data_IF_191841366362
#
_entry.id   IF_191841366362
#
_cell.length_a   1.000
_cell.length_b   1.000
_cell.length_c   1.000
_cell.angle_alpha   90.00
_cell.angle_beta   90.00
_cell.angle_gamma   90.00
#
_symmetry.space_group_name_H-M   'P 1'
#
loop_
_entity.id
_entity.type
_entity.pdbx_description
1 polymer ?
#
# COMPACT_ATOMS: atom_id res chain seq x y z
N UNK A 1 -8.40 -10.56 -26.12
CA UNK A 1 -9.14 -9.87 -25.26
C UNK A 1 -8.09 -10.08 -24.11
N UNK A 2 -7.15 -9.20 -24.02
CA UNK A 2 -5.74 -9.17 -23.05
C UNK A 2 -6.37 -9.40 -21.83
N UNK A 3 -5.93 -10.10 -20.86
CA UNK A 3 -6.50 -10.57 -19.49
C UNK A 3 -5.43 -9.73 -18.39
N UNK A 4 -5.77 -8.67 -17.95
CA UNK A 4 -5.00 -8.34 -16.96
C UNK A 4 -5.58 -8.74 -15.86
N UNK A 5 -4.42 -9.54 -15.27
CA UNK A 5 -4.95 -10.33 -13.98
C UNK A 5 -4.67 -9.26 -13.00
N UNK A 6 -5.64 -8.33 -12.09
CA UNK A 6 -5.74 -7.75 -11.28
C UNK A 6 -4.67 -7.94 -9.95
N UNK A 7 -3.23 -8.44 -10.34
CA UNK A 7 -2.35 -8.42 -9.20
C UNK A 7 -2.21 -7.21 -8.38
N UNK A 8 -3.56 -6.69 -7.97
CA UNK A 8 -3.43 -5.57 -7.01
C UNK A 8 -2.91 -5.68 -5.49
N UNK A 9 -1.67 -5.33 -5.17
CA UNK A 9 -1.46 -4.21 -4.09
C UNK A 9 -0.68 -5.60 -2.85
N UNK A 10 -0.56 -6.69 -3.18
CA UNK A 10 -0.12 -7.86 -1.68
C UNK A 10 1.43 -6.77 -1.77
N UNK A 11 1.55 -6.07 -0.75
CA UNK A 11 2.81 -5.94 -0.56
C UNK A 11 3.19 -6.94 0.76
N UNK A 12 4.50 -7.56 0.54
CA UNK A 12 4.60 -7.82 2.13
C UNK A 12 5.89 -7.88 1.84
N UNK A 13 6.70 -7.57 2.61
CA UNK A 13 8.18 -7.39 2.56
C UNK A 13 9.42 -6.95 3.57
N UNK A 14 10.20 -7.62 3.64
CA UNK A 14 11.75 -6.60 4.77
C UNK A 14 12.08 -7.84 5.41
N UNK A 15 13.70 -8.09 5.63
CA UNK A 15 14.80 -7.65 5.36
C UNK A 15 16.03 -8.10 4.76
N UNK A 16 17.17 -7.69 4.71
CA UNK A 16 18.34 -8.45 4.14
C UNK A 16 18.69 -9.31 5.52
N UNK A 17 18.70 -11.26 4.95
CA UNK A 17 18.98 -12.28 6.02
C UNK A 17 17.97 -13.61 4.72
N UNK A 18 18.63 -14.41 4.45
CA UNK A 18 17.91 -15.17 4.01
C UNK A 18 16.87 -15.90 4.84
N UNK A 19 15.67 -15.37 5.05
CA UNK A 19 14.15 -15.72 6.01
C UNK A 19 13.59 -16.91 4.75
N UNK A 20 13.42 -17.85 5.91
CA UNK A 20 12.51 -18.97 4.85
C UNK A 20 11.22 -18.57 4.41
N UNK A 21 10.57 -18.76 3.23
CA UNK A 21 9.66 -18.28 2.39
C UNK A 21 8.52 -19.26 2.29
N UNK A 22 7.43 -18.87 2.79
CA UNK A 22 6.55 -19.74 2.11
C UNK A 22 5.55 -19.65 1.24
N UNK A 23 5.29 -20.57 0.49
CA UNK A 23 4.50 -21.04 -1.22
C UNK A 23 3.39 -20.56 -1.45
N UNK A 24 2.82 -18.80 -1.27
CA UNK A 24 1.42 -18.49 -1.36
C UNK A 24 1.26 -18.48 -2.47
N UNK A 25 -0.66 -18.96 -2.77
CA UNK A 25 -1.17 -18.51 -4.35
C UNK A 25 -2.18 -17.73 -3.92
N UNK A 26 -2.27 -17.20 -5.15
CA UNK A 26 -3.11 -15.91 -5.17
C UNK A 26 -3.64 -16.13 -6.56
N UNK A 27 -5.37 -16.76 -6.27
CA UNK A 27 -6.16 -16.92 -7.60
C UNK A 27 -7.09 -15.75 -8.04
N UNK A 28 -7.99 -15.99 -9.09
CA UNK A 28 -8.40 -14.56 -9.02
C UNK A 28 -10.26 -15.18 -8.99
N UNK A 29 -10.36 -16.60 -8.37
CA UNK A 29 -11.63 -17.29 -8.11
C UNK A 29 -12.66 -17.33 -9.19
N UNK A 30 -11.78 -17.15 -10.48
CA UNK A 30 -12.56 -17.75 -11.35
C UNK A 30 -11.95 -19.04 -12.27
N UNK A 31 -13.10 -19.51 -12.58
CA UNK A 31 -13.34 -21.42 -12.83
C UNK A 31 -12.23 -21.52 -13.87
N UNK A 32 -11.19 -21.95 -14.31
CA UNK A 32 -10.63 -22.25 -15.08
C UNK A 32 -9.39 -20.85 -15.60
N UNK A 33 -8.93 -20.09 -14.83
CA UNK A 33 -8.28 -18.90 -15.07
C UNK A 33 -7.28 -18.72 -14.69
N UNK A 34 -6.87 -19.62 -13.26
CA UNK A 34 -5.71 -20.29 -12.54
C UNK A 34 -5.49 -19.86 -11.65
N UNK A 35 -4.28 -19.47 -11.27
CA UNK A 35 -3.48 -19.39 -9.88
C UNK A 35 -1.97 -18.95 -9.85
N UNK A 36 -1.38 -17.83 -9.66
CA UNK A 36 -0.15 -17.30 -9.10
C UNK A 36 0.30 -17.83 -8.19
N UNK A 37 1.53 -18.94 -8.03
CA UNK A 37 1.98 -19.12 -6.84
C UNK A 37 3.49 -18.39 -6.56
N UNK A 38 3.38 -17.46 -5.57
CA UNK A 38 4.65 -16.58 -5.28
C UNK A 38 5.08 -17.13 -3.66
N UNK A 39 6.48 -16.69 -3.99
CA UNK A 39 7.57 -17.13 -2.54
C UNK A 39 7.21 -16.15 -1.55
N UNK A 40 6.65 -15.92 -0.39
CA UNK A 40 6.66 -14.90 0.85
C UNK A 40 7.03 -15.38 1.81
N UNK A 41 7.49 -14.21 2.53
CA UNK A 41 8.73 -14.40 3.90
C UNK A 41 8.11 -14.36 4.79
N UNK A 42 8.46 -14.20 6.48
CA UNK A 42 7.69 -14.12 7.27
C UNK A 42 6.65 -12.94 7.48
N UNK A 43 7.33 -11.36 7.23
CA UNK A 43 6.84 -10.33 6.85
C UNK A 43 5.79 -10.15 5.69
N UNK A 44 6.10 -11.35 4.81
CA UNK A 44 4.81 -11.51 3.46
C UNK A 44 5.86 -11.14 1.83
N UNK A 45 7.40 -10.81 2.55
CA UNK A 45 8.79 -11.08 1.15
C UNK A 45 7.73 -11.29 -0.30
N UNK A 46 7.68 -10.43 -1.02
CA UNK A 46 7.67 -11.09 -2.68
C UNK A 46 8.41 -10.32 -2.93
N UNK A 47 9.84 -10.93 -3.56
CA UNK A 47 10.50 -10.58 -4.71
C UNK A 47 10.59 -10.82 -6.16
N UNK A 48 10.02 -9.87 -7.30
CA UNK A 48 11.00 -10.24 -8.41
C UNK A 48 12.00 -9.69 -9.34
N UNK A 49 12.38 -10.57 -9.32
CA UNK A 49 14.07 -10.18 -9.52
C UNK A 49 14.14 -9.68 -10.73
N UNK A 50 14.38 -8.20 -10.85
CA UNK A 50 13.90 -7.35 -11.86
C UNK A 50 15.01 -7.35 -12.71
N UNK A 51 16.11 -8.46 -12.70
CA UNK A 51 17.47 -7.76 -13.62
C UNK A 51 18.00 -9.01 -14.34
N UNK A 52 17.18 -10.31 -14.41
CA UNK A 52 17.76 -11.44 -15.38
C UNK A 52 16.94 -11.89 -15.69
N UNK A 53 15.62 -11.74 -15.85
CA UNK A 53 14.41 -12.66 -16.43
C UNK A 53 14.42 -14.31 -16.22
N UNK A 54 15.10 -14.45 -15.40
CA UNK A 54 14.96 -16.11 -15.04
C UNK A 54 13.79 -16.49 -14.09
N UNK A 55 13.76 -17.60 -14.24
CA UNK A 55 12.22 -18.42 -13.18
C UNK A 55 12.15 -17.87 -11.77
N UNK A 56 11.52 -17.36 -11.30
CA UNK A 56 11.45 -16.34 -10.38
C UNK A 56 10.64 -17.04 -9.42
N UNK A 57 10.27 -18.16 -9.24
CA UNK A 57 9.84 -18.93 -8.01
C UNK A 57 8.47 -18.81 -8.07
N UNK A 58 7.70 -18.07 -8.89
CA UNK A 58 6.28 -17.84 -9.06
C UNK A 58 5.91 -19.04 -10.28
N UNK A 59 5.07 -19.70 -9.66
CA UNK A 59 4.27 -20.49 -10.48
C UNK A 59 2.34 -20.25 -11.15
N UNK A 60 2.65 -19.96 -12.77
CA UNK A 60 0.88 -19.67 -12.68
C UNK A 60 0.40 -21.12 -13.04
N UNK A 61 -0.95 -21.36 -12.77
CA UNK A 61 -1.63 -22.80 -12.99
C UNK A 61 -3.06 -22.14 -13.63
N UNK A 62 -3.42 -22.49 -15.14
CA UNK A 62 -2.79 -23.58 -15.74
C UNK A 62 -1.47 -22.82 -16.48
N UNK A 63 -0.71 -24.12 -16.99
CA UNK A 63 0.70 -23.64 -17.35
C UNK A 63 0.90 -22.89 -18.66
N UNK A 64 1.34 -21.53 -18.40
CA UNK A 64 1.82 -20.65 -19.69
C UNK A 64 2.81 -19.30 -19.47
N UNK A 65 3.57 -19.31 -20.21
CA UNK A 65 4.28 -17.92 -20.14
C UNK A 65 3.61 -16.65 -19.74
N UNK A 66 3.99 -15.69 -18.52
CA UNK A 66 3.51 -14.84 -18.46
C UNK A 66 3.92 -13.93 -19.82
N UNK A 67 2.69 -13.63 -20.58
CA UNK A 67 3.69 -12.53 -21.50
C UNK A 67 4.51 -11.69 -21.27
N UNK A 68 4.62 -10.87 -22.21
CA UNK A 68 5.55 -9.48 -22.25
C UNK A 68 5.10 -8.18 -21.43
N UNK A 69 3.67 -8.02 -21.21
CA UNK A 69 2.96 -7.52 -19.84
C UNK A 69 2.59 -8.17 -18.74
N UNK A 70 3.59 -8.71 -18.11
CA UNK A 70 3.15 -8.72 -16.69
C UNK A 70 3.30 -7.82 -16.11
N UNK A 71 2.32 -7.36 -15.01
CA UNK A 71 2.11 -6.30 -13.64
C UNK A 71 3.37 -6.94 -13.18
N UNK A 72 4.79 -5.79 -13.05
CA UNK A 72 5.71 -5.14 -12.23
C UNK A 72 5.23 -4.30 -11.35
N UNK A 73 5.59 -4.06 -9.95
CA UNK A 73 5.40 -3.42 -9.04
C UNK A 73 6.13 -3.29 -7.69
N UNK A 74 6.69 -2.19 -7.43
CA UNK A 74 7.24 -2.54 -5.95
C UNK A 74 6.51 -1.54 -4.95
N UNK A 75 6.37 -1.61 -3.95
CA UNK A 75 5.36 -0.70 -2.64
C UNK A 75 6.16 -1.11 -1.28
N UNK A 76 6.71 -0.03 -0.30
CA UNK A 76 7.02 -0.03 0.73
C UNK A 76 6.05 0.42 1.80
N UNK A 77 6.40 0.23 3.22
CA UNK A 77 5.89 1.20 4.33
C UNK A 77 6.79 1.07 4.75
N UNK A 78 7.30 2.64 5.25
CA UNK A 78 8.41 2.95 5.98
C UNK A 78 7.63 4.01 7.48
N UNK A 79 8.68 3.49 8.40
CA UNK A 79 8.65 3.87 10.30
C UNK A 79 9.64 5.11 10.01
N UNK A 80 9.40 6.23 10.13
CA UNK A 80 10.38 7.38 10.60
C UNK A 80 10.32 7.96 11.50
N UNK A 81 11.08 7.78 12.64
CA UNK A 81 10.61 9.03 13.75
C UNK A 81 12.00 9.76 14.29
N UNK A 82 11.20 10.90 14.09
CA UNK A 82 12.26 11.97 13.71
C UNK A 82 13.18 11.39 13.11
N UNK A 83 14.34 12.45 12.68
CA UNK A 83 15.51 12.35 11.61
C UNK A 83 16.73 11.11 12.43
N UNK A 84 16.70 10.12 13.35
CA UNK A 84 17.53 9.63 13.52
C UNK A 84 16.91 8.42 14.04
N UNK A 85 15.58 7.93 13.86
CA UNK A 85 15.04 6.58 13.76
C UNK A 85 14.40 5.91 12.37
N UNK A 86 15.15 4.81 11.94
CA UNK A 86 13.79 4.71 10.60
C UNK A 86 14.01 3.07 10.54
N UNK A 87 12.83 2.68 10.07
CA UNK A 87 12.38 1.22 9.87
C UNK A 87 11.17 0.98 8.50
N UNK A 88 11.74 0.08 7.63
CA UNK A 88 10.74 -0.64 6.52
C UNK A 88 9.81 -1.71 7.60
N UNK A 89 8.62 -1.43 7.62
CA UNK A 89 7.65 -2.49 8.38
C UNK A 89 7.01 -3.49 6.81
N UNK A 90 7.51 -2.53 6.07
CA UNK A 90 7.35 -3.63 4.12
C UNK A 90 8.34 -3.14 3.27
N UNK A 91 8.67 -3.70 2.54
CA UNK A 91 10.19 -3.35 1.44
C UNK A 91 10.16 -4.21 0.13
N UNK A 92 9.90 -3.52 -0.77
CA UNK A 92 10.32 -4.49 -1.87
C UNK A 92 12.55 -4.71 -1.99
N UNK A 93 12.87 -6.13 -1.37
CA UNK A 93 13.69 -5.81 -1.25
C UNK A 93 15.51 -4.99 -1.99
N UNK A 94 15.27 -4.97 -2.86
CA UNK A 94 15.89 -4.07 -3.63
C UNK A 94 16.05 -2.70 -3.41
N UNK A 95 14.87 -2.29 -2.16
CA UNK A 95 14.38 -0.89 -1.94
C UNK A 95 15.72 -0.58 -0.44
N UNK A 96 16.21 -1.28 0.09
CA UNK A 96 17.11 -1.84 1.29
C UNK A 96 18.29 -1.31 0.93
N UNK A 97 19.21 -0.70 -0.03
CA UNK A 97 20.34 -1.02 -1.13
C UNK A 97 21.42 0.05 -0.58
N UNK A 98 21.08 0.86 0.44
CA UNK A 98 22.66 1.63 0.96
C UNK A 98 23.00 1.03 2.20
N UNK A 99 24.28 0.85 2.27
CA UNK A 99 25.36 0.50 4.05
C UNK A 99 25.41 1.61 4.49
N UNK A 100 24.90 3.28 3.67
CA UNK A 100 25.84 4.50 4.28
C UNK A 100 24.83 4.17 5.77
N UNK A 101 22.87 4.13 5.42
CA UNK A 101 21.97 5.03 5.92
C UNK A 101 21.18 3.60 6.37
N UNK A 102 21.92 2.40 7.01
CA UNK A 102 20.80 1.45 7.27
C UNK A 102 20.15 2.00 8.42
N UNK A 103 19.04 0.70 8.43
CA UNK A 103 17.81 1.56 9.80
C UNK A 103 18.48 0.95 10.78
N UNK A 104 17.95 1.66 11.84
CA UNK A 104 18.67 1.18 13.39
C UNK A 104 17.23 1.15 14.29
N UNK A 105 16.37 0.94 13.66
CA UNK A 105 15.25 0.71 14.42
C UNK A 105 14.90 -1.24 13.83
N UNK A 106 14.65 -2.27 15.05
CA UNK A 106 14.83 -3.36 14.32
C UNK A 106 13.25 -4.07 14.37
N UNK A 107 12.73 -4.48 13.90
CA UNK A 107 11.19 -4.93 13.51
C UNK A 107 11.50 -6.43 13.71
N UNK A 108 10.71 -7.12 14.53
CA UNK A 108 11.01 -8.81 14.71
C UNK A 108 9.28 -9.36 14.92
N UNK A 109 9.11 -10.27 13.61
CA UNK A 109 7.99 -10.59 13.66
C UNK A 109 7.53 -11.39 14.57
N UNK A 110 6.40 -11.06 15.16
CA UNK A 110 5.44 -11.73 15.92
C UNK A 110 4.96 -12.95 15.93
N UNK A 111 3.82 -12.69 15.23
CA UNK A 111 3.16 -14.20 14.17
C UNK A 111 3.17 -13.28 12.63
N UNK A 112 3.56 -14.63 11.87
CA UNK A 112 3.39 -14.64 10.39
C UNK A 112 2.18 -14.14 9.63
N UNK A 113 2.52 -13.14 8.39
CA UNK A 113 1.23 -13.09 7.92
C UNK A 113 0.14 -14.75 7.71
N UNK A 114 -0.82 -14.25 7.91
CA UNK A 114 -1.80 -15.80 7.47
C UNK A 114 -1.93 -15.59 6.28
N UNK A 115 -2.51 -16.79 5.44
CA UNK A 115 -2.81 -16.71 4.03
C UNK A 115 -3.39 -16.07 3.76
N UNK A 116 -3.11 -15.24 2.68
CA UNK A 116 -4.06 -14.39 2.09
C UNK A 116 -4.68 -15.51 0.79
N UNK A 117 -6.21 -15.22 0.96
CA UNK A 117 -7.12 -15.64 -0.57
C UNK A 117 -7.48 -14.29 -1.23
N UNK A 118 -7.72 -14.18 -2.67
CA UNK A 118 -8.43 -13.92 -3.17
C UNK A 118 -9.39 -14.11 -4.25
N UNK A 119 -9.70 -15.53 -3.72
CA UNK A 119 -10.84 -15.89 -4.63
C UNK A 119 -11.95 -16.03 -4.51
N UNK A 120 -12.67 -14.55 -4.94
CA UNK A 120 -14.20 -14.42 -4.58
C UNK A 120 -14.93 -15.99 -4.19
N UNK A 121 -15.79 -15.57 -3.48
CA UNK A 121 -16.99 -16.50 -3.08
C UNK A 121 -16.31 -17.63 -3.04
N UNK A 122 -15.21 -18.02 -2.47
CA UNK A 122 -14.47 -19.25 -1.89
C UNK A 122 -15.03 -19.95 -0.58
N UNK A 123 -15.45 -18.81 0.12
CA UNK A 123 -15.40 -19.11 1.49
C UNK A 123 -13.84 -19.20 2.24
N UNK A 124 -13.06 -18.68 2.13
CA UNK A 124 -11.45 -18.32 2.46
C UNK A 124 -11.42 -16.74 2.64
N UNK A 125 -10.98 -16.53 4.08
CA UNK A 125 -10.78 -15.58 4.44
C UNK A 125 -9.68 -13.87 3.56
N UNK A 126 -10.08 -13.27 2.65
CA UNK A 126 -9.35 -12.53 1.92
C UNK A 126 -8.78 -11.70 2.80
N UNK A 127 -8.61 -11.71 4.07
CA UNK A 127 -7.65 -10.77 4.58
C UNK A 127 -6.66 -11.61 5.49
N UNK A 128 -5.44 -10.98 5.02
CA UNK A 128 -4.04 -11.24 5.39
C UNK A 128 -3.60 -10.68 7.45
N UNK A 129 -3.51 -10.83 8.34
CA UNK A 129 -2.82 -10.47 9.27
C UNK A 129 -1.27 -10.85 9.93
N UNK A 130 -0.77 -10.17 10.08
CA UNK A 130 0.61 -10.08 10.57
C UNK A 130 0.87 -8.86 11.50
N UNK A 131 2.17 -10.23 12.70
CA UNK A 131 2.37 -9.03 13.95
C UNK A 131 3.94 -8.41 14.23
N UNK A 132 3.77 -7.43 14.68
CA UNK A 132 5.80 -7.41 14.70
C UNK A 132 5.99 -6.26 15.62
N UNK A 133 7.63 -6.06 16.28
CA UNK A 133 7.39 -5.25 17.43
C UNK A 133 8.62 -4.47 16.57
N UNK A 134 8.75 -3.59 16.91
CA UNK A 134 9.71 -2.17 16.48
C UNK A 134 10.40 -1.77 17.66
N UNK A 135 11.62 -1.68 17.52
CA UNK A 135 12.31 -1.54 18.76
C UNK A 135 13.40 -0.64 18.63
N UNK A 136 14.20 0.60 18.82
CA UNK A 136 15.76 0.97 18.83
C UNK A 136 16.44 0.14 20.07
N UNK A 137 17.81 0.36 19.94
CA UNK A 137 18.35 -0.45 21.12
C UNK A 137 19.11 0.27 22.21
N UNK A 138 18.28 2.09 22.12
CA UNK A 138 18.22 2.57 23.17
C UNK A 138 17.17 2.82 24.12
N UNK A 139 15.95 1.91 23.37
CA UNK A 139 14.81 2.03 24.04
C UNK A 139 13.85 3.14 23.92
N UNK A 140 14.24 4.11 23.13
CA UNK A 140 13.86 5.31 22.53
C UNK A 140 12.40 4.82 22.16
N UNK A 141 12.43 3.80 21.29
CA UNK A 141 10.84 3.66 20.65
C UNK A 141 11.04 2.19 20.68
N UNK A 142 9.57 1.79 21.18
CA UNK A 142 9.40 0.19 21.68
C UNK A 142 7.42 0.59 21.43
N UNK A 143 7.86 -0.43 19.75
CA UNK A 143 5.97 -0.28 19.65
C UNK A 143 5.52 -1.45 19.32
N UNK A 144 4.41 -1.80 18.96
CA UNK A 144 3.71 -3.40 18.90
C UNK A 144 2.95 -2.83 17.55
N UNK A 145 3.32 -3.45 16.51
CA UNK A 145 2.59 -3.25 15.28
C UNK A 145 1.47 -5.01 14.88
N UNK A 146 0.32 -4.58 14.94
CA UNK A 146 -0.64 -5.23 13.91
C UNK A 146 -1.16 -4.84 12.53
N UNK A 147 -0.68 -5.49 11.97
CA UNK A 147 -1.17 -5.20 10.68
C UNK A 147 -1.97 -6.25 10.10
N UNK A 148 -3.25 -5.75 9.12
CA UNK A 148 -3.73 -6.20 8.46
C UNK A 148 -4.04 -5.83 6.71
N UNK A 149 -4.42 -6.19 5.97
CA UNK A 149 -4.21 -6.54 4.40
C UNK A 149 -5.36 -6.90 3.98
N UNK A 150 -6.26 -6.52 3.61
CA UNK A 150 -7.49 -7.25 2.84
C UNK A 150 -7.86 -6.53 1.43
N UNK A 151 -8.37 -7.46 0.54
CA UNK A 151 -8.98 -7.30 -0.90
C UNK A 151 -10.47 -6.64 -0.43
N UNK A 152 -11.15 -5.75 -1.73
CA UNK A 152 -12.69 -4.99 -1.44
C UNK A 152 -12.39 -4.84 -2.61
N UNK A 153 -14.18 -4.69 -2.89
CA UNK A 153 -14.77 -4.67 -4.61
C UNK A 153 -14.72 -2.98 -5.28
N UNK A 154 -14.57 -2.27 -6.11
CA UNK A 154 -14.65 -3.28 -7.05
C UNK A 154 -13.28 -3.75 -7.41
N UNK A 155 -11.97 -3.02 -6.98
CA UNK A 155 -11.07 -3.12 -6.96
C UNK A 155 -9.94 -2.38 -6.00
N UNK A 156 -10.02 -2.68 -4.50
CA UNK A 156 -9.20 -1.86 -3.70
C UNK A 156 -8.39 -2.94 -2.91
N UNK A 157 -7.39 -2.30 -2.38
CA UNK A 157 -6.63 -3.29 -0.98
C UNK A 157 -6.60 -1.78 -0.17
N UNK A 158 -7.12 -3.05 1.46
CA UNK A 158 -6.98 -2.12 2.27
C UNK A 158 -5.39 -2.45 3.44
N UNK A 159 -4.92 -1.27 3.66
CA UNK A 159 -3.81 -1.94 4.53
C UNK A 159 -3.71 -0.99 5.81
N UNK A 160 -4.00 -1.97 6.66
CA UNK A 160 -4.19 -1.23 8.22
C UNK A 160 -2.97 -1.33 9.11
N UNK A 161 -2.68 -0.25 10.02
CA UNK A 161 -1.37 -0.54 10.99
C UNK A 161 -1.69 -0.22 12.00
N UNK A 162 -2.55 -1.19 12.97
CA UNK A 162 -2.37 -0.80 14.58
C UNK A 162 -1.61 -0.55 15.30
N UNK A 163 -1.07 0.46 15.75
CA UNK A 163 0.22 0.71 16.17
C UNK A 163 -0.05 1.24 17.51
N UNK A 164 0.99 0.43 18.45
CA UNK A 164 0.42 0.79 20.28
C UNK A 164 2.00 1.04 20.89
N UNK A 165 2.50 2.01 21.33
CA UNK A 165 3.22 2.33 22.20
C UNK A 165 3.71 1.97 23.44
N UNK A 166 4.75 1.27 23.28
CA UNK A 166 4.77 0.51 24.83
C UNK A 166 6.04 1.01 25.86
N UNK A 167 6.29 2.13 25.22
CA UNK A 167 7.35 2.70 26.17
C UNK A 167 6.57 3.77 27.11
N UNK A 168 7.35 4.19 28.27
CA UNK A 168 6.81 5.23 29.50
C UNK A 168 6.38 6.42 28.64
N UNK A 169 7.43 6.89 27.92
CA UNK A 169 7.22 8.49 27.11
C UNK A 169 6.25 8.27 25.85
N UNK A 170 5.64 9.68 25.60
CA UNK A 170 4.89 9.35 23.96
C UNK A 170 6.41 9.78 22.96
N UNK A 171 5.39 9.53 22.10
CA UNK A 171 6.36 9.25 20.46
C UNK A 171 5.45 9.85 19.32
N UNK A 172 6.35 10.75 18.31
CA UNK A 172 6.01 11.16 17.12
C UNK A 172 6.63 10.27 15.88
N UNK A 173 5.55 9.87 15.50
CA UNK A 173 6.28 9.08 13.73
C UNK A 173 5.27 9.44 12.81
N UNK A 174 6.35 8.98 11.43
CA UNK A 174 5.48 9.16 10.51
C UNK A 174 5.62 7.72 9.72
N UNK A 175 4.13 6.75 9.32
CA UNK A 175 3.77 6.49 7.96
C UNK A 175 4.15 6.74 6.74
N UNK A 176 4.97 5.64 5.75
CA UNK A 176 5.28 6.16 4.38
C UNK A 176 5.15 5.59 3.73
N UNK A 177 3.82 5.33 2.91
CA UNK A 177 3.37 4.01 1.99
C UNK A 177 3.86 4.79 0.63
N UNK A 178 4.71 3.89 -0.32
CA UNK A 178 5.37 3.89 -1.59
C UNK A 178 4.87 3.04 -2.15
N UNK A 179 4.64 3.49 -3.82
CA UNK A 179 4.26 2.36 -4.68
C UNK A 179 4.97 2.85 -5.95
N UNK A 180 6.01 2.25 -6.80
CA UNK A 180 6.15 2.18 -7.92
C UNK A 180 4.83 1.41 -8.97
N UNK A 181 4.94 1.39 -10.06
CA UNK A 181 4.51 0.87 -10.87
C UNK A 181 4.73 0.69 -12.46
N UNK A 182 4.78 -0.87 -12.51
CA UNK A 182 5.63 -0.86 -14.08
C UNK A 182 4.61 -1.84 -14.93
N UNK A 183 3.62 -1.83 -15.41
CA UNK A 183 2.81 -2.54 -15.69
C UNK A 183 2.82 -2.90 -17.36
N UNK A 184 3.16 -1.77 -18.22
CA UNK A 184 3.50 -2.11 -19.37
C UNK A 184 4.59 -1.96 -20.11
N UNK A 185 5.54 -3.05 -18.87
CA UNK A 185 6.69 -3.00 -19.19
C UNK A 185 7.66 -3.40 -20.38
N UNK A 186 7.89 -2.31 -21.30
CA UNK A 186 8.28 -2.70 -23.01
C UNK A 186 9.80 -2.93 -22.52
N UNK A 187 10.43 -2.49 -21.59
CA UNK A 187 11.98 -2.45 -21.53
C UNK A 187 12.51 -0.87 -21.24
N UNK A 188 11.16 0.06 -21.17
CA UNK A 188 11.23 1.77 -20.91
C UNK A 188 10.65 1.78 -19.48
N UNK A 189 11.01 2.94 -19.42
CA UNK A 189 10.75 3.42 -18.20
C UNK A 189 10.27 4.86 -18.71
N UNK A 190 9.59 5.11 -19.76
CA UNK A 190 9.14 6.32 -20.52
C UNK A 190 7.79 6.43 -20.48
N UNK A 191 6.66 5.24 -20.45
CA UNK A 191 4.83 5.77 -20.51
C UNK A 191 4.60 5.80 -19.14
N UNK A 192 4.75 5.71 -17.82
CA UNK A 192 4.39 5.96 -16.64
C UNK A 192 4.12 7.58 -16.51
N UNK A 193 2.53 7.69 -16.08
CA UNK A 193 2.11 8.87 -15.31
C UNK A 193 2.25 9.07 -14.05
N UNK A 194 2.64 9.97 -13.42
CA UNK A 194 2.18 10.36 -12.11
C UNK A 194 0.86 11.36 -12.04
N UNK A 195 0.06 11.66 -11.15
CA UNK A 195 -0.96 12.37 -11.07
C UNK A 195 -0.93 12.76 -9.75
N UNK A 196 -1.50 13.93 -9.00
CA UNK A 196 -2.04 14.32 -7.92
C UNK A 196 -3.58 14.43 -7.93
N UNK A 197 -4.15 14.34 -7.13
CA UNK A 197 -6.03 14.60 -6.65
C UNK A 197 -6.22 14.84 -5.53
N UNK A 198 -7.74 15.44 -5.29
CA UNK A 198 -7.85 15.08 -4.09
C UNK A 198 -9.54 15.00 -4.01
N UNK A 199 -9.53 13.95 -2.96
CA UNK A 199 -10.79 13.27 -2.62
C UNK A 199 -11.00 12.74 -1.05
N UNK A 200 -12.10 12.78 -0.65
CA UNK A 200 -12.82 13.18 1.03
C UNK A 200 -12.02 14.31 1.61
N UNK A 201 -11.77 15.18 0.91
CA UNK A 201 -11.01 16.37 1.40
C UNK A 201 -9.65 16.37 1.84
N UNK A 202 -9.23 15.38 1.07
CA UNK A 202 -7.62 15.21 1.34
C UNK A 202 -6.77 15.06 -0.24
N UNK A 203 -5.46 15.09 -0.05
CA UNK A 203 -4.51 14.84 -1.04
C UNK A 203 -4.42 13.30 -1.58
N UNK A 204 -4.11 12.82 -2.86
CA UNK A 204 -3.52 11.77 -3.26
C UNK A 204 -3.24 11.87 -4.64
N UNK A 205 -2.07 10.94 -4.66
CA UNK A 205 -1.55 10.66 -5.52
C UNK A 205 -1.50 9.46 -6.41
N UNK A 206 -1.55 9.82 -7.90
CA UNK A 206 -2.00 8.11 -8.72
C UNK A 206 -0.68 7.94 -9.59
N UNK A 207 -0.58 7.01 -10.05
CA UNK A 207 0.33 6.46 -11.03
C UNK A 207 -0.27 5.43 -12.06
N UNK A 208 0.00 5.71 -13.53
CA UNK A 208 -0.88 4.26 -14.34
C UNK A 208 0.11 4.56 -15.73
N UNK A 209 -0.27 4.52 -16.45
CA UNK A 209 0.20 4.08 -18.13
C UNK A 209 -0.37 5.26 -18.95
N UNK A 210 0.17 6.12 -19.60
CA UNK A 210 -0.13 7.33 -20.55
C UNK A 210 -1.14 6.72 -21.24
N UNK A 211 -2.27 7.50 -21.65
CA UNK A 211 -3.65 6.94 -22.66
C UNK A 211 -4.02 5.55 -22.28
N UNK A 212 -3.86 5.10 -21.17
CA UNK A 212 -4.59 4.13 -20.23
C UNK A 212 -5.20 4.34 -18.66
N UNK A 213 -6.42 5.42 -18.75
CA UNK A 213 -6.43 5.25 -17.32
C UNK A 213 -7.33 4.19 -16.49
N UNK A 214 -7.29 2.80 -17.04
CA UNK A 214 -7.87 1.65 -16.55
C UNK A 214 -6.62 1.32 -15.93
N UNK A 215 -5.57 1.91 -16.01
CA UNK A 215 -4.28 1.16 -15.72
C UNK A 215 -3.52 1.95 -14.63
N UNK A 216 -4.67 2.58 -13.79
CA UNK A 216 -4.59 3.74 -13.08
C UNK A 216 -4.19 3.35 -11.52
N UNK A 217 -3.40 3.48 -10.94
CA UNK A 217 -3.39 3.08 -9.14
C UNK A 217 -3.52 4.40 -8.24
N UNK A 218 -4.40 4.49 -7.25
CA UNK A 218 -4.13 6.00 -6.14
C UNK A 218 -3.92 5.30 -5.20
N UNK A 219 -2.72 5.68 -4.53
CA UNK A 219 -2.62 5.49 -2.92
C UNK A 219 -3.14 6.46 -2.03
N UNK A 220 -3.91 6.23 -0.68
CA UNK A 220 -4.83 7.20 -0.35
C UNK A 220 -4.75 6.81 1.30
N UNK A 221 -5.33 7.42 1.78
CA UNK A 221 -5.30 7.27 3.63
C UNK A 221 -6.56 7.74 4.13
N UNK A 222 -7.47 6.82 4.91
CA UNK A 222 -8.51 7.30 6.14
C UNK A 222 -7.96 8.26 6.92
N UNK A 223 -7.02 8.02 7.06
CA UNK A 223 -6.06 8.82 8.29
C UNK A 223 -5.61 10.26 7.48
N UNK A 224 -5.99 11.43 8.29
CA UNK A 224 -5.18 12.62 8.27
C UNK A 224 -3.50 12.54 7.56
N UNK A 225 -3.30 13.11 6.43
CA UNK A 225 -1.93 13.09 6.06
C UNK A 225 -1.18 14.45 5.81
N UNK A 226 0.32 14.37 6.37
CA UNK A 226 0.82 15.04 5.81
C UNK A 226 0.73 16.17 4.70
N UNK A 227 0.88 14.90 3.76
CA UNK A 227 0.93 15.19 2.49
C UNK A 227 1.30 13.97 1.17
N UNK A 228 1.19 14.37 0.37
CA UNK A 228 1.69 12.76 -0.72
C UNK A 228 2.77 13.40 -1.72
N UNK A 229 3.25 12.71 -2.51
CA UNK A 229 4.15 13.02 -3.70
C UNK A 229 3.92 12.12 -4.74
N UNK A 230 3.56 12.79 -5.94
CA UNK A 230 3.62 11.69 -7.61
C UNK A 230 5.04 12.74 -8.01
N UNK A 231 6.26 11.42 -8.77
CA UNK A 231 7.57 12.26 -8.71
C UNK A 231 8.00 11.02 -9.66
N UNK A 232 9.28 11.61 -10.59
CA UNK A 232 9.80 10.94 -11.89
C UNK A 232 11.01 11.00 -11.82
N UNK A 233 11.65 9.63 -12.20
CA UNK A 233 13.50 9.82 -12.31
C UNK A 233 13.66 10.36 -13.02
N UNK A 234 14.65 11.49 -12.73
CA UNK A 234 15.27 12.32 -13.78
C UNK A 234 14.54 13.95 -13.67
N UNK A 235 13.44 14.13 -13.54
CA UNK A 235 12.66 15.72 -13.09
C UNK A 235 13.33 16.24 -11.95
N UNK A 236 13.98 17.72 -12.45
CA UNK A 236 14.22 18.85 -11.75
C UNK A 236 13.80 20.05 -12.19
N UNK A 237 12.96 20.21 -10.73
CA UNK A 237 12.29 21.96 -11.56
C UNK A 237 13.38 22.99 -11.39
N UNK A 238 13.66 23.90 -11.77
CA UNK A 238 14.32 25.08 -11.83
C UNK A 238 13.68 26.22 -10.44
N UNK A 239 12.93 26.13 -10.04
CA UNK A 239 11.98 26.87 -8.80
C UNK A 239 12.43 26.04 -7.45
N UNK A 240 12.90 24.86 -7.78
CA UNK A 240 13.40 23.67 -6.51
C UNK A 240 13.93 24.18 -5.71
N UNK A 241 13.92 24.29 -4.12
CA UNK A 241 14.93 24.55 -3.24
C UNK A 241 16.30 23.30 -3.43
N UNK A 242 17.29 24.41 -4.02
CA UNK A 242 18.40 23.31 -3.68
C UNK A 242 19.01 22.61 -2.91
N UNK A 243 18.43 22.82 -1.90
CA UNK A 243 18.59 21.89 -0.46
C UNK A 243 17.78 20.59 -0.64
N UNK A 244 17.12 20.65 -1.63
CA UNK A 244 15.73 19.11 -1.89
C UNK A 244 16.63 18.04 -2.13
N UNK A 245 16.60 17.13 -2.01
CA UNK A 245 17.16 16.22 -2.06
C UNK A 245 16.87 15.95 -3.81
N UNK A 246 18.10 15.81 -4.57
CA UNK A 246 18.43 16.20 -5.92
C UNK A 246 16.96 14.40 -6.78
N UNK A 247 16.02 15.17 -7.45
CA UNK A 247 15.16 13.91 -8.23
C UNK A 247 15.92 13.34 -9.07
N UNK A 248 17.03 11.94 -8.50
CA UNK A 248 17.12 11.08 -8.96
C UNK A 248 16.18 9.66 -8.40
N UNK A 249 15.09 10.03 -7.95
CA UNK A 249 14.40 9.48 -6.93
C UNK A 249 13.63 8.29 -7.58
N UNK A 250 13.91 7.69 -8.75
CA UNK A 250 13.35 6.69 -9.43
C UNK A 250 14.07 5.36 -9.41
N UNK A 251 14.91 5.42 -8.25
CA UNK A 251 15.61 3.96 -7.96
C UNK A 251 15.00 3.91 -6.66
N UNK A 252 13.61 3.11 -6.11
CA UNK A 252 13.83 2.29 -5.32
C UNK A 252 14.45 2.25 -3.61
N UNK A 253 15.97 2.62 -3.47
CA UNK A 253 16.36 2.96 -2.69
C UNK A 253 16.44 4.48 -1.82
N UNK A 254 16.40 5.18 -2.67
CA UNK A 254 16.73 6.84 -2.08
C UNK A 254 15.58 7.28 -1.05
N UNK A 255 14.39 6.52 -1.19
CA UNK A 255 13.01 6.90 0.00
C UNK A 255 13.23 6.86 1.50
N UNK A 256 14.41 5.93 1.54
CA UNK A 256 14.73 5.55 2.67
C UNK A 256 15.38 6.81 3.35
N UNK A 257 16.35 7.50 2.96
CA UNK A 257 17.20 8.43 3.23
C UNK A 257 16.59 9.91 3.67
N UNK A 258 15.26 10.03 3.17
CA UNK A 258 14.50 11.35 3.56
C UNK A 258 13.48 11.33 5.06
N UNK A 259 13.36 10.13 5.12
CA UNK A 259 13.01 10.47 6.93
C UNK A 259 11.26 10.81 6.42
N UNK A 260 10.62 10.48 5.62
CA UNK A 260 9.39 10.69 5.23
C UNK A 260 9.63 11.55 3.97
N UNK A 261 8.16 12.21 3.15
CA UNK A 261 8.37 12.87 2.64
C UNK A 261 9.17 14.18 2.77
N UNK A 262 10.27 14.63 2.07
CA UNK A 262 10.78 16.05 2.13
C UNK A 262 9.69 16.98 1.98
N UNK A 263 9.80 18.19 3.02
CA UNK A 263 8.85 19.85 2.99
C UNK A 263 8.63 19.98 1.30
N UNK A 264 9.29 19.95 0.92
CA UNK A 264 9.55 20.69 -0.86
C UNK A 264 9.12 19.43 -1.81
N UNK A 265 8.59 18.49 -1.64
CA UNK A 265 8.03 17.45 -2.31
C UNK A 265 6.68 16.98 -1.60
N UNK A 266 6.07 17.55 -0.56
CA UNK A 266 4.55 17.63 -0.17
C UNK A 266 3.54 18.36 -0.83
N UNK A 267 2.79 17.55 -1.54
CA UNK A 267 1.75 17.58 -2.30
C UNK A 267 2.22 18.09 -3.63
N UNK A 268 3.49 17.68 -4.43
CA UNK A 268 4.20 17.81 -5.72
C UNK A 268 4.00 16.67 -6.79
N UNK A 269 3.91 17.08 -7.95
CA UNK A 269 3.15 16.33 -9.01
C UNK A 269 4.40 16.76 -9.90
N UNK A 270 5.65 15.68 -10.23
CA UNK A 270 6.30 15.96 -11.54
C UNK A 270 5.51 16.53 -12.13
N UNK A 271 6.28 17.73 -13.21
CA UNK A 271 6.00 18.64 -14.15
C UNK A 271 4.97 19.31 -13.90
N UNK A 272 4.30 19.46 -13.01
CA UNK A 272 3.00 20.41 -12.71
C UNK A 272 3.14 21.51 -11.56
N UNK A 273 3.52 20.87 -10.27
CA UNK A 273 4.51 21.83 -8.97
C UNK A 273 3.40 21.10 -7.88
N UNK A 274 3.04 22.14 -7.36
CA UNK A 274 2.07 21.96 -6.09
C UNK A 274 0.55 21.51 -6.65
N UNK A 275 -0.39 20.94 -6.02
CA UNK A 275 -1.54 20.59 -6.49
C UNK A 275 -1.65 19.54 -7.48
N UNK A 276 -3.14 19.46 -7.54
CA UNK A 276 -3.79 18.51 -8.49
C UNK A 276 -3.21 18.54 -10.00
N UNK A 277 -2.74 17.26 -10.33
CA UNK A 277 -2.20 17.72 -12.17
C UNK A 277 -1.85 15.95 -12.77
N UNK A 278 -1.60 15.90 -13.97
CA UNK A 278 -1.13 15.00 -14.40
C UNK A 278 0.39 15.29 -15.12
N UNK A 279 1.62 14.35 -14.89
CA UNK A 279 2.96 14.59 -15.91
C UNK A 279 3.01 14.09 -17.31
N UNK A 280 1.97 13.48 -17.31
CA UNK A 280 1.55 12.81 -18.78
C UNK A 280 2.94 11.72 -19.42
N UNK A 281 3.09 11.79 -20.53
CA UNK A 281 3.92 10.79 -21.11
C UNK A 281 5.56 11.44 -20.89
N UNK A 282 6.02 11.79 -20.06
CA UNK A 282 7.46 12.61 -20.24
C UNK A 282 8.55 12.00 -19.82
N UNK A 283 9.64 11.67 -19.66
CA UNK A 283 10.54 10.76 -19.39
C UNK A 283 10.75 10.41 -17.98
N UNK A 284 11.26 9.27 -17.75
CA UNK A 284 11.40 8.65 -16.36
C UNK A 284 10.58 8.01 -15.94
N UNK A 285 11.14 7.28 -14.81
CA UNK A 285 10.08 5.78 -14.20
C UNK A 285 10.07 7.01 -13.05
N UNK A 286 8.18 6.22 -12.84
CA UNK A 286 7.04 7.57 -12.02
C UNK A 286 7.26 6.38 -10.54
N UNK A 287 6.64 7.08 -9.47
CA UNK A 287 6.61 7.01 -7.94
C UNK A 287 5.76 7.65 -7.67
N UNK A 288 4.94 7.21 -6.69
CA UNK A 288 3.77 7.86 -5.96
C UNK A 288 3.94 7.32 -4.18
N UNK A 289 3.76 8.27 -3.36
CA UNK A 289 4.00 8.52 -1.87
C UNK A 289 3.09 8.98 -1.27
N UNK A 290 2.21 8.47 0.25
CA UNK A 290 1.72 9.26 1.31
C UNK A 290 2.37 8.57 2.37
N UNK A 291 2.17 10.28 3.31
CA UNK A 291 3.31 10.28 4.40
C UNK A 291 1.91 10.64 5.60
N UNK A 292 1.38 9.44 6.38
CA UNK A 292 0.79 9.71 7.59
C UNK A 292 1.49 10.18 9.07
N UNK A 293 1.36 10.92 9.34
CA UNK A 293 1.85 11.05 10.63
C UNK A 293 0.66 10.43 11.85
N UNK A 294 1.89 10.38 12.90
CA UNK A 294 1.32 9.67 13.62
C UNK A 294 1.82 9.60 15.34
N UNK A 295 0.97 10.21 16.36
CA UNK A 295 1.11 11.11 17.50
C UNK A 295 0.46 9.89 18.87
N UNK A 296 1.67 9.18 19.66
CA UNK A 296 1.16 8.13 20.83
C UNK A 296 1.52 8.65 22.13
N UNK A 297 0.49 9.03 22.92
CA UNK A 297 0.60 8.80 24.48
C UNK A 297 1.35 7.49 24.76
N UNK A 298 2.43 7.65 26.00
CA UNK A 298 2.82 6.39 26.67
C UNK A 298 1.24 5.04 27.13
N UNK A 299 1.56 3.97 26.55
CA UNK A 299 0.48 2.93 26.55
C UNK A 299 -0.38 3.47 25.60
N UNK A 300 -0.38 4.54 24.51
CA UNK A 300 -1.56 4.64 23.60
C UNK A 300 -1.42 4.32 22.30
N UNK A 301 -2.87 3.72 21.66
CA UNK A 301 -2.63 3.29 20.41
C UNK A 301 -3.46 4.17 19.29
N UNK A 302 -2.73 3.10 18.00
CA UNK A 302 -3.43 4.33 16.87
C UNK A 302 -3.62 3.58 15.87
N UNK A 303 -4.55 3.54 14.96
CA UNK A 303 -4.72 3.20 13.55
C UNK A 303 -4.65 3.68 12.37
N UNK A 304 -3.75 3.13 11.30
CA UNK A 304 -3.52 4.32 10.08
C UNK A 304 -3.90 3.09 8.80
N UNK A 305 -4.69 3.39 8.06
CA UNK A 305 -5.12 2.81 7.61
C UNK A 305 -5.26 3.65 5.98
N UNK A 306 -4.17 2.89 4.92
CA UNK A 306 -3.78 3.31 2.99
C UNK A 306 -4.89 2.63 2.85
N UNK A 307 -5.58 3.11 1.31
CA UNK A 307 -5.90 2.47 0.22
C UNK A 307 -5.34 2.87 -0.59
N UNK A 308 -5.33 1.28 -1.23
CA UNK A 308 -4.57 1.27 -2.45
C UNK A 308 -5.56 0.60 -3.96
N UNK A 309 -6.20 1.69 -4.83
CA UNK A 309 -6.75 1.83 -5.47
C UNK A 309 -6.48 1.26 -6.73
N UNK A 310 -7.26 0.12 -7.81
CA UNK A 310 -7.19 0.12 -9.24
C UNK A 310 -8.11 0.86 -9.99
N UNK A 311 -8.05 1.38 -11.28
CA UNK A 311 -9.12 1.74 -12.39
C UNK A 311 -9.10 3.10 -12.60
N UNK A 312 -9.96 3.48 -13.62
CA UNK A 312 -10.30 4.44 -13.82
C UNK A 312 -10.62 6.19 -12.56
N UNK A 313 -11.45 5.06 -11.68
CA UNK A 313 -12.28 6.04 -11.08
C UNK A 313 -11.39 6.15 -9.66
N UNK A 314 -10.77 6.63 -9.26
CA UNK A 314 -9.55 6.44 -8.23
C UNK A 314 -9.25 7.97 -7.19
N UNK A 315 -9.22 7.69 -6.00
CA UNK A 315 -9.73 6.72 -5.13
C UNK A 315 -11.16 6.43 -5.24
N UNK A 316 -11.62 5.19 -4.48
CA UNK A 316 -13.33 4.94 -4.80
C UNK A 316 -13.74 5.03 -3.25
N UNK A 317 -13.01 5.33 -1.94
CA UNK A 317 -13.53 5.07 -0.78
C UNK A 317 -12.40 6.30 -0.11
N UNK A 318 -13.36 7.16 1.05
CA UNK A 318 -12.39 7.61 2.37
C UNK A 318 -13.24 7.19 3.63
N UNK A 319 -14.15 6.39 3.76
CA UNK A 319 -15.10 5.63 4.82
C UNK A 319 -14.99 3.98 4.41
N UNK A 320 -14.61 3.73 5.40
CA UNK A 320 -14.59 1.63 4.91
C UNK A 320 -16.85 1.80 5.50
N UNK A 321 -16.97 2.28 5.82
CA UNK A 321 -18.41 1.91 5.95
C UNK A 321 -19.24 2.53 4.72
N UNK A 322 -18.50 3.14 3.47
CA UNK A 322 -19.38 3.41 2.87
C UNK A 322 -18.85 1.46 1.75
N UNK A 323 -20.45 0.91 2.02
CA UNK A 323 -20.16 -0.31 1.34
C UNK A 323 -20.05 -0.29 0.26
N UNK A 324 -21.15 0.30 0.04
CA UNK A 324 -21.73 0.55 -1.52
C UNK A 324 -20.86 1.41 -2.47
N UNK A 325 -20.27 2.15 -2.17
CA UNK A 325 -18.91 2.98 -2.72
C UNK A 325 -19.66 4.20 -3.54
N UNK A 326 -20.93 4.69 -3.38
CA UNK A 326 -21.29 5.91 -3.80
C UNK A 326 -21.22 7.43 -3.17
N UNK A 327 -20.38 7.22 -2.21
CA UNK A 327 -19.44 8.14 -1.86
C UNK A 327 -20.91 8.96 -0.50
N UNK A 328 -21.51 8.08 0.05
CA UNK A 328 -22.16 8.73 1.59
C UNK A 328 -22.48 7.24 2.13
N UNK A 329 -22.40 7.62 3.43
CA UNK A 329 -22.56 6.17 4.16
C UNK A 329 -24.25 6.71 4.53
N UNK A 330 -24.93 5.86 4.22
CA UNK A 330 -26.41 5.96 4.40
C UNK A 330 -27.26 4.87 4.38
N UNK A 331 -28.60 4.98 5.04
CA UNK A 331 -29.54 3.45 4.61
C UNK A 331 -28.92 1.92 3.95
N UNK A 332 -28.56 2.03 2.75
CA UNK A 332 -28.19 1.87 2.10
C UNK A 332 -27.10 1.03 2.29
N UNK A 333 -26.07 1.53 2.92
CA UNK A 333 -24.43 0.79 3.22
C UNK A 333 -25.41 -0.23 4.51
N UNK A 334 -26.17 0.15 5.52
CA UNK A 334 -26.76 -0.18 6.45
C UNK A 334 -27.63 -1.57 6.52
N UNK A 335 -28.26 -1.47 5.27
CA UNK A 335 -29.20 -2.72 4.45
C UNK A 335 -28.16 -3.85 3.83
N UNK A 336 -26.78 -3.20 3.48
CA UNK A 336 -25.84 -4.03 2.78
C UNK A 336 -25.45 -5.02 4.12
N UNK A 337 -25.05 -4.61 5.21
CA UNK A 337 -24.52 -5.18 5.97
C UNK A 337 -25.50 -6.01 6.81
N UNK A 338 -27.02 -5.60 6.99
CA UNK A 338 -27.90 -6.44 7.68
C UNK A 338 -28.08 -7.50 6.78
N UNK A 339 -28.14 -7.77 5.41
CA UNK A 339 -28.02 -8.30 4.41
C UNK A 339 -27.47 -9.69 4.16
N UNK A 340 -25.82 -9.03 4.60
CA UNK A 340 -25.16 -10.17 5.09
C UNK A 340 -24.90 -10.49 6.60
N UNK A 341 -25.55 -10.30 7.15
CA UNK A 341 -25.17 -10.22 9.01
C UNK A 341 -25.10 -11.60 9.20
N UNK A 342 -24.37 -12.09 9.91
CA UNK A 342 -24.05 -13.53 10.57
C UNK A 342 -23.41 -14.17 9.23
N UNK A 343 -22.83 -13.80 8.35
CA UNK A 343 -22.11 -14.50 7.09
C UNK A 343 -20.66 -14.94 7.83
N UNK A 344 -19.80 -16.09 7.82
CA UNK A 344 -18.47 -16.24 7.58
C UNK A 344 -18.12 -16.32 6.79
N UNK A 345 -17.74 -15.56 5.78
CA UNK A 345 -16.76 -15.51 4.74
C UNK A 345 -16.64 -14.10 4.54
N UNK A 346 -15.12 -13.87 3.97
CA UNK A 346 -14.71 -12.57 4.16
C UNK A 346 -15.23 -11.89 2.62
N UNK A 347 -16.20 -11.93 1.48
CA UNK A 347 -16.60 -11.70 0.14
C UNK A 347 -17.56 -10.27 0.90
N UNK A 348 -17.46 -9.90 2.11
CA UNK A 348 -18.63 -9.36 2.51
C UNK A 348 -17.90 -7.90 2.66
N UNK A 349 -18.38 -6.96 1.53
CA UNK A 349 -17.94 -5.33 1.59
C UNK A 349 -17.93 -5.01 2.62
N UNK A 350 -19.27 -5.61 3.37
CA UNK A 350 -20.18 -5.79 4.55
C UNK A 350 -19.08 -5.79 5.55
N UNK A 351 -18.57 -6.97 5.74
CA UNK A 351 -17.66 -6.58 6.76
C UNK A 351 -16.38 -5.77 7.01
N UNK A 352 -17.03 -4.45 7.53
CA UNK A 352 -16.37 -3.18 7.69
C UNK A 352 -15.08 -3.30 8.55
N UNK A 353 -14.66 -3.55 9.46
CA UNK A 353 -14.04 -3.71 10.62
C UNK A 353 -13.09 -4.90 10.27
N UNK A 354 -12.85 -5.73 9.39
CA UNK A 354 -12.18 -6.78 9.14
C UNK A 354 -11.76 -7.70 10.15
N UNK A 355 -13.10 -8.43 10.80
CA UNK A 355 -12.59 -9.07 11.67
C UNK A 355 -13.00 -11.24 11.28
N UNK A 356 -13.62 -11.41 9.79
CA UNK A 356 -14.24 -12.22 9.46
C UNK A 356 -15.26 -12.76 9.25
N UNK A 357 -16.02 -12.09 10.18
CA UNK A 357 -17.51 -12.09 10.27
C UNK A 357 -18.32 -10.79 10.49
N UNK A 358 -19.32 -11.19 9.50
CA UNK A 358 -20.31 -9.75 9.64
C UNK A 358 -21.41 -9.50 11.07
N UNK A 359 -21.05 -8.61 11.89
CA UNK A 359 -21.89 -9.20 12.97
C UNK A 359 -22.34 -7.05 13.87
N UNK A 360 -22.55 -7.17 14.20
CA UNK A 360 -23.16 -6.27 15.40
C UNK A 360 -21.98 -5.08 15.34
N UNK A 361 -20.22 -5.33 15.31
CA UNK A 361 -19.43 -4.34 15.30
C UNK A 361 -19.59 -3.92 13.96
N UNK A 362 -19.42 -4.76 12.76
CA UNK A 362 -19.88 -4.05 11.43
C UNK A 362 -20.89 -2.42 11.45
N UNK A 363 -22.40 -3.04 11.59
CA UNK A 363 -23.30 -2.42 12.09
C UNK A 363 -23.27 -1.32 12.86
N UNK A 364 -22.19 -1.11 14.18
CA UNK A 364 -21.59 -0.30 14.77
C UNK A 364 -21.45 0.52 13.63
N UNK A 365 -19.93 0.24 13.39
CA UNK A 365 -18.89 1.23 12.27
C UNK A 365 -19.96 2.01 11.27
N UNK A 366 -21.40 1.23 10.38
CA UNK A 366 -22.06 2.14 10.12
C UNK A 366 -22.90 2.78 10.53
N UNK A 367 -23.33 2.72 11.64
CA UNK A 367 -23.77 3.68 12.10
C UNK A 367 -23.17 4.99 13.10
N UNK A 368 -22.10 4.42 13.66
CA UNK A 368 -21.42 5.62 13.37
C UNK A 368 -20.76 6.89 12.72
N UNK A 369 -20.75 6.35 11.32
CA UNK A 369 -20.01 7.22 10.20
C UNK A 369 -21.02 7.56 9.73
N UNK A 370 -23.02 7.29 10.25
CA UNK A 370 -23.84 7.11 8.98
C UNK A 370 -24.15 9.11 9.09
N UNK A 371 -24.64 9.41 7.54
CA UNK A 371 -24.29 10.88 6.88
C UNK A 371 -23.04 11.25 6.65
N UNK A 372 -22.17 10.31 7.22
CA UNK A 372 -20.51 11.12 6.38
C UNK A 372 -20.34 11.14 4.61
N UNK A 373 -19.59 11.57 4.30
CA UNK A 373 -19.58 11.88 2.85
C UNK A 373 -18.23 11.93 2.52
N UNK A 374 -18.06 11.84 1.45
CA UNK A 374 -16.40 11.82 0.51
C UNK A 374 -17.34 12.81 -0.54
#
# INVERSE_FOLDING_TARGET
MKRYACVVGIVLAVLTGSHAQTLTSIGNGIAGDGRLTIPVDPFGAWYANFSTGANRGEFYDPAGSLGVDYPTFATGTYLFVGTSYRVALNQEPGWGGSTSWAGNLTATVVSGPTAFDYAYNDGVNDTATASFTVASADSVVNLSVNMLTAVRRPSYVVVRYQITNNSSSPIDFKLYRAWDLDILWDGNYENDEVCGGVYGGQGYPSQGEVGNSALRFALSSLNPINGYAAVKRTYRDSSWDPSCPTMGYGTDIQEWNAYGIPSCWVNYVAYYGIGPGCSGGAFGDGHIGVEAPVSLAAGGSATVTFIHTYGANQPVTCNLADVNLDGVVDDADLLAVLFAFGNGAPDADADVNFDGVVDDADLLEVLFNFGSSC
#
